data_IF_958099728621
#
_entry.id   IF_958099728621
#
_cell.length_a   1.000
_cell.length_b   1.000
_cell.length_c   1.000
_cell.angle_alpha   90.00
_cell.angle_beta   90.00
_cell.angle_gamma   90.00
#
_symmetry.space_group_name_H-M   'P 1'
#
loop_
_entity.id
_entity.type
_entity.pdbx_description
1 polymer ?
#
# COMPACT_ATOMS: atom_id res chain seq x y z
N UNK A 1 -20.13 0.54 19.06
CA UNK A 1 -20.16 1.73 18.67
C UNK A 1 -19.45 2.07 17.49
N UNK A 2 -19.93 2.99 16.47
CA UNK A 2 -19.42 3.95 15.62
C UNK A 2 -18.75 5.38 15.77
N UNK A 3 -17.20 5.10 15.38
CA UNK A 3 -16.58 6.70 15.86
C UNK A 3 -16.22 7.21 14.38
N UNK A 4 -15.85 8.27 14.34
CA UNK A 4 -15.88 9.01 13.08
C UNK A 4 -14.54 9.80 13.25
N UNK A 5 -14.02 10.08 12.07
CA UNK A 5 -12.82 10.66 11.86
C UNK A 5 -12.58 11.57 10.49
N UNK A 6 -11.18 11.44 9.88
CA UNK A 6 -11.18 11.94 8.50
C UNK A 6 -10.03 10.92 7.67
N UNK A 7 -9.90 11.21 6.64
CA UNK A 7 -8.23 10.40 6.20
C UNK A 7 -7.36 11.57 6.54
N UNK A 8 -6.11 10.88 7.03
CA UNK A 8 -5.00 11.96 7.49
C UNK A 8 -4.04 11.23 6.61
N UNK A 9 -4.17 10.34 5.71
CA UNK A 9 -3.06 9.86 5.00
C UNK A 9 -3.71 8.99 4.12
N UNK A 10 -3.31 8.64 2.85
CA UNK A 10 -3.21 7.59 1.67
C UNK A 10 -1.82 7.29 1.77
N UNK A 11 -1.37 5.87 1.16
CA UNK A 11 -0.25 5.31 0.62
C UNK A 11 1.03 4.90 1.59
N UNK A 12 -0.09 5.11 2.96
CA UNK A 12 1.10 4.85 4.20
C UNK A 12 1.74 2.75 4.02
N UNK A 13 3.27 3.27 3.62
CA UNK A 13 3.80 1.61 3.58
C UNK A 13 4.67 1.90 5.15
N UNK A 14 5.85 0.73 4.91
CA UNK A 14 6.84 0.56 5.51
C UNK A 14 6.48 0.87 6.71
N UNK A 15 5.13 0.84 7.95
CA UNK A 15 4.84 0.53 8.75
C UNK A 15 5.29 -0.65 9.74
N UNK A 16 5.18 -1.62 8.96
CA UNK A 16 5.76 -2.99 9.79
C UNK A 16 4.67 -3.91 10.67
N UNK A 17 3.43 -3.76 9.51
CA UNK A 17 2.56 -4.26 10.09
C UNK A 17 2.49 -5.57 8.68
N UNK A 18 2.38 -5.67 8.01
CA UNK A 18 2.60 -6.55 6.91
C UNK A 18 3.71 -6.50 6.12
N UNK A 19 3.20 -7.50 5.20
CA UNK A 19 4.24 -7.35 3.88
C UNK A 19 3.87 -6.57 2.76
N UNK A 20 2.65 -6.27 2.50
CA UNK A 20 2.18 -5.50 1.72
C UNK A 20 1.20 -4.50 2.56
N UNK A 21 1.71 -3.41 1.91
CA UNK A 21 1.22 -2.01 2.73
C UNK A 21 1.21 -1.13 1.96
N UNK A 22 -0.70 -0.40 1.39
CA UNK A 22 -0.58 0.59 1.45
C UNK A 22 -2.21 1.38 2.42
N UNK A 23 -2.02 1.30 3.41
CA UNK A 23 -2.89 1.93 4.45
C UNK A 23 -3.63 2.86 4.06
N UNK A 24 -4.24 3.66 4.40
CA UNK A 24 -5.66 4.46 4.56
C UNK A 24 -5.12 4.99 5.90
N UNK A 25 -4.45 6.02 6.69
CA UNK A 25 -4.77 6.64 8.34
C UNK A 25 -5.66 7.46 8.08
N UNK A 26 -6.55 7.03 9.46
CA UNK A 26 -7.46 7.74 9.52
C UNK A 26 -7.28 8.83 11.45
N UNK A 27 -7.73 9.04 11.73
CA UNK A 27 -8.15 9.52 13.13
C UNK A 27 -9.42 9.29 14.02
N UNK A 28 -10.14 8.27 12.82
CA UNK A 28 -11.36 7.73 13.60
C UNK A 28 -10.87 6.67 14.42
N UNK A 29 -11.46 6.59 16.09
CA UNK A 29 -10.80 5.75 16.88
C UNK A 29 -11.21 3.94 16.10
N UNK A 30 -10.07 3.89 16.47
CA UNK A 30 -10.10 2.12 16.32
C UNK A 30 -9.13 1.65 17.44
N UNK A 31 -9.60 0.26 17.86
CA UNK A 31 -9.45 -0.39 18.79
C UNK A 31 -9.47 -1.95 18.57
N UNK A 32 -8.90 -2.73 19.49
CA UNK A 32 -9.01 -4.15 19.17
C UNK A 32 -10.08 -4.54 19.74
N UNK A 33 -10.75 -5.53 18.66
CA UNK A 33 -12.49 -5.75 18.26
C UNK A 33 -12.71 -4.98 16.89
N UNK A 34 -12.63 -3.95 16.27
CA UNK A 34 -12.83 -3.51 15.40
C UNK A 34 -12.39 -3.84 13.80
N UNK A 35 -10.76 -4.33 14.30
CA UNK A 35 -10.01 -5.19 13.34
C UNK A 35 -11.20 -6.32 12.16
N UNK A 36 -10.72 -6.13 10.81
CA UNK A 36 -11.99 -6.59 10.04
C UNK A 36 -13.40 -6.01 9.54
N UNK A 37 -13.34 -4.74 10.47
CA UNK A 37 -14.95 -3.83 10.25
C UNK A 37 -14.45 -3.03 9.21
N UNK A 38 -15.51 -2.46 8.84
CA UNK A 38 -15.76 -1.69 7.64
C UNK A 38 -14.85 -0.09 8.36
N UNK A 39 -14.35 0.60 7.65
CA UNK A 39 -14.41 1.92 7.13
C UNK A 39 -14.90 2.69 6.06
N UNK A 40 -15.87 3.41 6.55
CA UNK A 40 -16.76 4.13 4.91
C UNK A 40 -16.59 5.58 5.41
N UNK A 41 -17.08 5.98 4.11
CA UNK A 41 -16.97 7.78 3.18
C UNK A 41 -18.50 7.77 4.38
N UNK A 42 -18.66 9.41 4.16
CA UNK A 42 -19.93 10.30 4.47
C UNK A 42 -21.11 9.78 4.05
N UNK A 43 -21.01 9.32 2.74
CA UNK A 43 -22.49 8.52 1.74
C UNK A 43 -22.69 7.42 2.28
N UNK A 44 -21.79 7.09 3.09
CA UNK A 44 -21.44 5.25 3.36
C UNK A 44 -21.04 4.24 2.53
N UNK A 45 -19.83 4.74 1.58
CA UNK A 45 -19.55 3.83 0.86
C UNK A 45 -18.31 3.19 1.92
N UNK A 46 -18.13 2.26 1.47
CA UNK A 46 -16.81 0.77 2.02
C UNK A 46 -15.40 1.60 1.30
N UNK A 47 -14.63 2.30 1.88
CA UNK A 47 -13.09 2.86 1.32
C UNK A 47 -12.22 2.15 2.20
N UNK A 48 -12.64 1.06 3.15
CA UNK A 48 -10.95 0.39 3.68
C UNK A 48 -11.68 -0.59 4.54
N UNK A 49 -11.10 -1.61 5.19
CA UNK A 49 -11.08 -2.42 6.15
C UNK A 49 -10.19 -2.18 7.56
N UNK A 50 -10.88 -1.95 8.52
CA UNK A 50 -9.88 -1.52 9.99
C UNK A 50 -9.10 -2.58 10.29
N UNK A 51 -7.39 -2.80 9.94
CA UNK A 51 -6.34 -3.42 10.17
C UNK A 51 -6.16 -3.19 11.89
N UNK A 52 -5.33 -2.36 12.10
CA UNK A 52 -4.05 -2.23 12.74
C UNK A 52 -4.55 -0.67 13.94
N UNK A 53 -3.37 -0.57 14.33
CA UNK A 53 -3.52 1.03 15.05
C UNK A 53 -1.96 0.59 15.25
N UNK A 54 -1.21 2.55 14.99
CA UNK A 54 0.12 2.40 15.69
C UNK A 54 -0.10 2.90 17.23
N UNK A 55 0.51 1.68 18.15
CA UNK A 55 0.34 2.45 19.55
C UNK A 55 1.36 1.42 20.31
N UNK A 56 1.78 2.52 21.02
CA UNK A 56 3.10 1.70 22.34
C UNK A 56 2.05 1.12 23.51
N UNK A 57 1.15 1.84 24.07
CA UNK A 57 0.54 0.78 25.15
C UNK A 57 -0.85 0.26 24.33
N UNK A 58 -1.24 -0.35 23.27
CA UNK A 58 -2.08 -1.20 22.84
C UNK A 58 -3.62 -0.44 22.98
N UNK A 59 -3.47 0.87 23.18
CA UNK A 59 -5.08 1.29 23.00
C UNK A 59 -4.83 2.37 21.93
N UNK A 60 -6.42 3.00 21.46
CA UNK A 60 -5.53 4.46 20.26
C UNK A 60 -4.95 5.62 21.05
N UNK A 61 -4.20 5.93 20.07
CA UNK A 61 -3.81 7.01 19.81
C UNK A 61 -3.63 8.18 18.75
N UNK A 62 -4.57 8.14 17.92
CA UNK A 62 -4.41 9.17 16.90
C UNK A 62 -4.32 8.53 15.69
N UNK A 63 -4.28 7.36 15.49
CA UNK A 63 -3.37 6.46 14.51
C UNK A 63 -4.09 5.42 13.39
N UNK A 64 -4.78 4.96 13.01
CA UNK A 64 -5.33 4.30 13.00
C UNK A 64 -5.60 3.88 11.43
N UNK A 65 -5.26 2.42 10.73
CA UNK A 65 -4.78 1.84 9.57
C UNK A 65 -5.99 1.26 9.29
N UNK A 66 -6.56 1.21 7.68
CA UNK A 66 -7.38 0.57 7.17
C UNK A 66 -6.91 0.18 5.66
N UNK A 67 -6.78 -1.16 5.62
CA UNK A 67 -6.63 -1.86 4.24
C UNK A 67 -7.60 -1.17 2.93
N UNK A 68 -7.32 -0.70 1.97
CA UNK A 68 -8.16 -0.05 0.80
C UNK A 68 -9.21 -1.08 0.37
N UNK A 69 -10.45 -0.36 0.08
CA UNK A 69 -11.54 -1.03 -0.34
C UNK A 69 -11.01 -2.19 -1.30
N UNK A 70 -10.44 -1.29 -2.68
CA UNK A 70 -10.51 -2.11 -3.91
C UNK A 70 -9.13 -3.34 -3.82
N UNK A 71 -7.99 -2.92 -2.58
CA UNK A 71 -7.07 -4.05 -2.42
C UNK A 71 -7.93 -5.32 -1.72
N UNK A 72 -8.88 -5.14 -1.20
CA UNK A 72 -9.58 -5.89 -0.31
C UNK A 72 -10.39 -6.95 -1.00
N UNK A 73 -10.89 -6.33 -2.49
CA UNK A 73 -11.91 -6.56 -2.91
C UNK A 73 -11.14 -7.35 -4.00
N UNK A 74 -10.09 -6.85 -4.93
CA UNK A 74 -8.91 -7.75 -5.29
C UNK A 74 -8.69 -9.43 -4.67
N UNK A 75 -7.98 -8.86 -3.34
CA UNK A 75 -7.96 -10.07 -2.83
C UNK A 75 -9.11 -11.29 -2.36
N UNK A 76 -10.10 -10.50 -2.28
CA UNK A 76 -11.67 -11.26 -2.17
C UNK A 76 -11.44 -12.38 -3.59
N UNK A 77 -11.87 -11.26 -4.45
CA UNK A 77 -12.11 -12.24 -5.48
C UNK A 77 -11.18 -13.65 -6.15
N UNK A 78 -9.88 -13.17 -5.88
CA UNK A 78 -9.05 -14.60 -6.11
C UNK A 78 -9.44 -15.35 -5.02
N UNK A 79 -9.40 -15.42 -3.66
CA UNK A 79 -9.77 -16.17 -2.30
C UNK A 79 -10.94 -16.78 -2.86
N UNK A 80 -12.48 -16.28 -3.37
CA UNK A 80 -13.53 -16.74 -3.69
C UNK A 80 -13.36 -17.87 -5.06
N UNK A 81 -12.66 -17.04 -6.01
CA UNK A 81 -12.44 -17.79 -7.32
C UNK A 81 -11.61 -18.80 -7.55
N UNK A 82 -10.24 -18.71 -7.14
CA UNK A 82 -8.84 -19.46 -7.43
C UNK A 82 -8.90 -20.30 -5.93
N UNK A 83 -9.45 -19.99 -4.36
CA UNK A 83 -8.94 -20.66 -3.15
C UNK A 83 -8.09 -20.14 -2.51
N UNK A 84 -7.36 -19.11 -3.49
CA UNK A 84 -6.11 -18.33 -2.81
C UNK A 84 -5.91 -17.04 -3.41
N UNK A 85 -4.86 -16.77 -2.64
CA UNK A 85 -4.27 -15.13 -3.89
C UNK A 85 -3.20 -15.44 -4.84
N UNK A 86 -2.93 -15.11 -5.67
CA UNK A 86 -1.85 -15.62 -7.04
C UNK A 86 -1.16 -14.28 -7.10
N UNK A 87 -0.10 -13.62 -6.49
CA UNK A 87 0.59 -12.62 -6.86
C UNK A 87 1.29 -12.51 -8.25
N UNK A 88 1.45 -11.93 -8.79
CA UNK A 88 1.93 -11.47 -10.15
C UNK A 88 3.75 -11.13 -9.32
N UNK A 89 4.46 -11.69 -10.31
CA UNK A 89 6.29 -11.14 -10.04
C UNK A 89 6.19 -10.11 -11.37
N UNK A 90 6.77 -9.50 -11.53
CA UNK A 90 7.69 -8.79 -13.18
C UNK A 90 9.24 -9.18 -12.79
N UNK A 91 9.81 -9.42 -11.68
CA UNK A 91 11.41 -9.34 -12.09
C UNK A 91 12.34 -8.30 -11.67
N UNK A 92 11.47 -7.60 -10.76
CA UNK A 92 12.28 -6.39 -10.64
C UNK A 92 13.08 -5.72 -9.20
N UNK A 93 14.01 -5.29 -8.85
CA UNK A 93 14.57 -4.83 -7.74
C UNK A 93 13.94 -3.47 -7.88
N UNK A 94 13.51 -2.59 -7.13
CA UNK A 94 12.82 -1.00 -7.25
C UNK A 94 13.83 -0.45 -5.75
N UNK A 95 14.17 0.72 -6.13
CA UNK A 95 14.48 1.27 -4.54
C UNK A 95 13.63 3.00 -4.91
N UNK A 96 13.73 3.42 -3.67
CA UNK A 96 13.14 4.93 -4.03
C UNK A 96 13.85 5.76 -4.67
N UNK A 97 13.16 6.65 -5.20
CA UNK A 97 13.94 7.70 -5.65
C UNK A 97 15.00 8.89 -5.40
N UNK A 98 15.40 8.82 -4.29
CA UNK A 98 15.80 9.63 -3.77
C UNK A 98 16.15 11.43 -4.37
N UNK A 99 15.82 12.59 -4.49
CA UNK A 99 16.53 13.66 -4.73
C UNK A 99 18.11 13.42 -5.26
N UNK A 100 19.03 12.81 -4.97
CA UNK A 100 20.14 12.90 -5.56
C UNK A 100 20.36 11.52 -6.38
N UNK A 101 19.69 10.62 -6.29
CA UNK A 101 19.45 9.72 -8.11
C UNK A 101 18.79 10.32 -8.90
N UNK A 102 17.31 11.21 -9.08
CA UNK A 102 16.60 11.71 -9.41
C UNK A 102 17.40 12.79 -10.51
N UNK A 103 18.45 13.45 -9.64
CA UNK A 103 19.03 14.25 -10.42
C UNK A 103 20.17 13.83 -11.35
N UNK A 104 21.05 12.17 -10.62
CA UNK A 104 21.66 11.78 -11.55
C UNK A 104 21.11 11.07 -13.06
N UNK A 105 20.08 10.68 -12.92
CA UNK A 105 19.25 10.44 -13.58
C UNK A 105 18.40 10.76 -14.69
N UNK A 106 18.58 12.54 -14.14
CA UNK A 106 17.76 13.77 -15.29
C UNK A 106 16.53 13.50 -14.98
N UNK A 107 15.75 13.26 -13.98
CA UNK A 107 14.75 13.33 -13.58
C UNK A 107 14.43 14.40 -12.89
N UNK A 108 13.16 15.35 -12.95
CA UNK A 108 12.51 16.34 -12.81
C UNK A 108 11.93 16.73 -11.76
N UNK A 109 11.42 15.22 -10.96
CA UNK A 109 10.70 14.92 -9.66
C UNK A 109 11.28 14.03 -8.95
N UNK A 110 11.01 13.86 -7.43
CA UNK A 110 11.24 12.71 -7.12
C UNK A 110 10.17 11.43 -6.63
N UNK A 111 8.82 11.41 -7.71
CA UNK A 111 8.10 10.82 -7.69
C UNK A 111 8.75 9.64 -8.83
N UNK A 112 7.73 8.36 -8.66
CA UNK A 112 8.16 6.86 -8.87
C UNK A 112 9.05 6.42 -8.09
N UNK A 113 9.66 4.97 -9.06
CA UNK A 113 10.39 3.87 -8.47
C UNK A 113 11.57 3.44 -9.17
N UNK A 114 12.50 3.70 -8.89
CA UNK A 114 13.92 3.78 -9.32
C UNK A 114 14.13 2.03 -9.40
N UNK A 115 14.06 1.66 -11.20
CA UNK A 115 14.89 0.16 -11.09
C UNK A 115 16.27 -0.13 -10.70
N UNK A 116 16.84 -0.58 -9.72
CA UNK A 116 17.77 -0.94 -9.33
C UNK A 116 18.48 -1.97 -9.83
N UNK A 117 17.54 -3.48 -10.30
CA UNK A 117 17.73 -4.12 -11.56
C UNK A 117 16.77 -4.91 -11.76
N UNK A 118 16.65 -5.01 -13.72
CA UNK A 118 15.77 -6.24 -13.87
C UNK A 118 16.21 -7.71 -14.28
N UNK A 119 15.68 -8.71 -13.53
CA UNK A 119 16.63 -9.74 -13.31
C UNK A 119 15.99 -10.37 -14.39
N UNK A 120 17.68 -11.70 -15.33
CA UNK A 120 17.45 -12.33 -16.04
C UNK A 120 16.64 -13.50 -16.27
N UNK A 121 16.08 -13.33 -17.49
CA UNK A 121 14.57 -14.06 -18.09
C UNK A 121 12.92 -13.91 -17.62
N UNK A 122 13.21 -12.74 -16.79
CA UNK A 122 11.84 -12.03 -16.08
C UNK A 122 10.90 -11.20 -17.21
N UNK A 123 9.38 -11.36 -16.52
CA UNK A 123 8.82 -10.81 -17.62
C UNK A 123 9.28 -9.37 -17.54
N UNK A 124 9.94 -8.50 -17.01
CA UNK A 124 10.13 -6.87 -17.06
C UNK A 124 11.63 -6.89 -17.99
N UNK A 125 12.31 -8.07 -17.88
CA UNK A 125 13.59 -8.12 -18.49
C UNK A 125 12.86 -8.35 -20.41
N UNK A 126 12.13 -8.81 -20.48
CA UNK A 126 11.45 -9.17 -21.66
C UNK A 126 11.18 -8.36 -22.43
N UNK A 127 9.86 -7.49 -21.48
CA UNK A 127 9.49 -6.49 -21.65
C UNK A 127 10.48 -5.10 -22.03
N UNK A 128 11.92 -5.31 -21.79
CA UNK A 128 12.80 -4.36 -22.40
C UNK A 128 13.27 -3.21 -21.17
N UNK A 129 12.45 -3.53 -20.13
CA UNK A 129 13.08 -2.86 -18.32
C UNK A 129 14.42 -3.33 -18.09
N UNK A 130 14.64 -2.03 -17.89
CA UNK A 130 16.66 -2.17 -17.76
C UNK A 130 16.83 -1.64 -16.28
N UNK A 131 17.56 -1.59 -15.45
CA UNK A 131 18.23 -0.91 -14.61
C UNK A 131 18.71 0.29 -14.82
N UNK A 132 17.87 1.59 -14.19
CA UNK A 132 18.10 2.98 -14.14
C UNK A 132 16.74 3.43 -14.74
N UNK A 133 16.02 2.81 -14.96
CA UNK A 133 14.23 2.77 -15.48
C UNK A 133 13.51 3.47 -14.44
N UNK A 134 13.24 4.81 -14.51
CA UNK A 134 12.33 4.87 -13.37
C UNK A 134 10.61 4.60 -13.52
N UNK A 135 10.35 4.14 -13.13
CA UNK A 135 8.61 3.96 -13.59
C UNK A 135 7.73 5.02 -12.37
N UNK A 136 7.18 5.53 -13.81
CA UNK A 136 6.17 6.94 -13.07
C UNK A 136 4.61 6.79 -13.22
N UNK A 137 4.29 5.58 -13.72
CA UNK A 137 2.81 5.40 -13.96
C UNK A 137 2.87 3.94 -14.29
#
# INVERSE_FOLDING_TARGET
TVTMGIVSAVGRANVGIADYEDFIQTDAAINPGNSGGPLVSADGRLIGINTAIFSRSGGYQGIGFAVPSNMARLVMEQLVTEGRVIRGWLGVSIQELTPELSRKFGHASTEGALVAEAMPESPARSAGIKAGDIVIE
#
